data_IF_381733199327
#
_entry.id   IF_381733199327
#
_cell.length_a   1.000
_cell.length_b   1.000
_cell.length_c   1.000
_cell.angle_alpha   90.00
_cell.angle_beta   90.00
_cell.angle_gamma   90.00
#
_symmetry.space_group_name_H-M   'P 1'
#
loop_
_entity.id
_entity.type
_entity.pdbx_description
1 polymer ?
#
# COMPACT_ATOMS: atom_id res chain seq x y z
N UNK A 1 -43.54 5.52 -28.72
CA UNK A 1 -42.27 5.29 -28.40
C UNK A 1 -42.43 4.78 -26.91
N UNK A 2 -41.38 4.03 -26.96
CA UNK A 2 -40.96 3.87 -25.39
C UNK A 2 -40.14 5.00 -24.83
N UNK A 3 -40.64 4.83 -23.49
CA UNK A 3 -39.49 5.88 -22.73
C UNK A 3 -38.60 5.55 -22.70
N UNK A 4 -37.61 6.41 -23.25
CA UNK A 4 -36.10 6.27 -23.32
C UNK A 4 -35.69 6.73 -21.68
N UNK A 5 -35.21 6.04 -20.60
CA UNK A 5 -34.83 6.32 -19.33
C UNK A 5 -33.14 5.81 -19.33
N UNK A 6 -32.78 7.36 -19.32
CA UNK A 6 -31.17 6.85 -19.74
C UNK A 6 -30.47 6.38 -18.44
N UNK A 7 -30.81 6.81 -17.45
CA UNK A 7 -30.61 5.84 -15.87
C UNK A 7 -30.99 4.35 -15.89
N UNK A 8 -32.29 3.89 -16.25
CA UNK A 8 -32.51 3.09 -16.79
C UNK A 8 -31.32 1.80 -17.99
N UNK A 9 -30.82 2.84 -18.88
CA UNK A 9 -29.93 2.23 -19.63
C UNK A 9 -28.51 1.85 -19.34
N UNK A 10 -28.24 2.88 -18.28
CA UNK A 10 -26.70 2.78 -17.53
C UNK A 10 -26.95 1.80 -16.36
N UNK A 11 -28.05 1.39 -15.70
CA UNK A 11 -28.22 0.58 -14.90
C UNK A 11 -27.92 -1.09 -15.37
N UNK A 12 -28.73 -1.53 -16.65
CA UNK A 12 -28.45 -2.03 -17.24
C UNK A 12 -27.05 -2.73 -17.85
N UNK A 13 -26.29 -1.81 -18.52
CA UNK A 13 -25.09 -1.92 -18.39
C UNK A 13 -24.01 -2.10 -17.67
N UNK A 14 -24.11 -1.60 -16.51
CA UNK A 14 -23.17 -1.42 -14.96
C UNK A 14 -23.89 -3.34 -14.97
N UNK A 15 -25.26 -3.70 -14.91
CA UNK A 15 -24.80 -5.58 -14.25
C UNK A 15 -24.40 -6.11 -15.32
N UNK A 16 -23.77 -6.26 -16.81
CA UNK A 16 -23.05 -7.01 -17.77
C UNK A 16 -21.86 -7.30 -16.89
N UNK A 17 -21.78 -8.58 -17.39
CA UNK A 17 -20.78 -9.17 -16.44
C UNK A 17 -19.45 -8.94 -17.20
N UNK A 18 -18.42 -8.66 -16.54
CA UNK A 18 -17.48 -7.86 -16.55
C UNK A 18 -16.42 -8.62 -17.20
N UNK A 19 -16.15 -10.35 -16.68
CA UNK A 19 -15.42 -11.17 -17.74
C UNK A 19 -15.77 -11.15 -19.11
N UNK A 20 -16.91 -11.05 -19.28
CA UNK A 20 -17.69 -11.22 -20.79
C UNK A 20 -17.48 -10.12 -21.88
N UNK A 21 -17.64 -8.51 -21.13
CA UNK A 21 -17.12 -7.51 -21.59
C UNK A 21 -15.66 -7.76 -21.63
N UNK A 22 -14.89 -7.87 -20.68
CA UNK A 22 -13.71 -7.82 -21.29
C UNK A 22 -13.02 -9.01 -22.45
N UNK A 23 -14.07 -10.27 -22.54
CA UNK A 23 -13.30 -11.00 -23.65
C UNK A 23 -13.95 -10.26 -24.98
N UNK A 24 -15.14 -9.70 -24.93
CA UNK A 24 -15.42 -9.58 -25.98
C UNK A 24 -14.42 -7.93 -26.82
N UNK A 25 -13.78 -7.13 -25.41
CA UNK A 25 -12.97 -6.74 -25.99
C UNK A 25 -11.45 -7.00 -26.00
N UNK A 26 -11.27 -8.24 -26.55
CA UNK A 26 -10.28 -9.36 -26.61
C UNK A 26 -9.09 -9.19 -25.63
N UNK A 27 -9.24 -9.02 -24.39
CA UNK A 27 -8.33 -9.01 -23.14
C UNK A 27 -8.14 -10.25 -23.00
N UNK A 28 -6.88 -10.91 -23.00
CA UNK A 28 -6.52 -12.25 -23.09
C UNK A 28 -6.13 -12.25 -21.38
N UNK A 29 -7.10 -12.77 -20.53
CA UNK A 29 -6.61 -12.90 -18.78
C UNK A 29 -6.18 -14.14 -18.45
N UNK A 30 -5.25 -13.86 -17.29
CA UNK A 30 -4.92 -15.06 -16.76
C UNK A 30 -5.27 -14.89 -14.84
N UNK A 31 -5.79 -16.06 -14.60
CA UNK A 31 -6.21 -15.67 -13.26
C UNK A 31 -4.90 -15.77 -12.12
N UNK A 32 -5.28 -15.00 -11.26
CA UNK A 32 -3.71 -14.13 -10.34
C UNK A 32 -4.55 -14.41 -9.10
N UNK A 33 -4.71 -15.86 -8.09
CA UNK A 33 -5.35 -15.45 -6.87
C UNK A 33 -6.93 -15.67 -6.81
N UNK A 34 -7.67 -14.36 -6.30
CA UNK A 34 -9.05 -14.38 -6.70
C UNK A 34 -9.34 -13.26 -7.99
N UNK A 35 -8.85 -13.20 -8.65
CA UNK A 35 -8.78 -12.13 -9.42
C UNK A 35 -7.90 -12.09 -11.02
N UNK A 36 -8.86 -11.52 -12.08
CA UNK A 36 -7.91 -11.82 -13.55
C UNK A 36 -6.94 -10.54 -13.73
N UNK A 37 -6.08 -11.02 -14.13
CA UNK A 37 -5.15 -9.97 -14.60
C UNK A 37 -5.30 -9.91 -16.02
N UNK A 38 -4.69 -8.77 -16.79
CA UNK A 38 -4.32 -8.69 -18.79
C UNK A 38 -3.33 -9.05 -18.64
N UNK A 39 -2.79 -10.24 -19.19
CA UNK A 39 -1.96 -10.74 -19.72
C UNK A 39 -0.60 -9.63 -20.21
N UNK A 40 -0.88 -9.14 -20.89
CA UNK A 40 -0.26 -7.83 -21.65
C UNK A 40 0.09 -6.20 -20.77
N UNK A 41 -0.82 -6.36 -19.38
CA UNK A 41 -1.12 -5.06 -18.97
C UNK A 41 -1.16 -6.00 -16.91
N UNK A 42 -0.16 -6.59 -16.69
CA UNK A 42 -0.67 -7.23 -15.50
C UNK A 42 -1.00 -6.48 -14.40
N UNK A 43 -0.79 -5.24 -14.59
CA UNK A 43 -0.91 -4.18 -13.11
C UNK A 43 -2.43 -3.62 -13.62
N UNK A 44 -3.24 -4.21 -14.25
CA UNK A 44 -5.07 -3.93 -14.53
C UNK A 44 -5.66 -5.47 -14.36
N UNK A 45 -6.61 -5.09 -12.72
CA UNK A 45 -6.90 -6.18 -12.00
C UNK A 45 -8.34 -6.38 -12.50
N UNK A 46 -8.80 -7.26 -12.78
CA UNK A 46 -10.43 -7.43 -12.71
C UNK A 46 -10.81 -8.20 -11.24
N UNK A 47 -12.14 -7.90 -10.23
CA UNK A 47 -12.20 -7.86 -9.42
C UNK A 47 -13.65 -8.97 -9.88
N UNK A 48 -14.24 -9.88 -9.83
CA UNK A 48 -15.33 -10.43 -10.20
C UNK A 48 -16.16 -10.86 -9.40
N UNK A 49 -15.68 -10.47 -8.10
CA UNK A 49 -16.65 -10.47 -6.83
C UNK A 49 -17.68 -9.12 -6.90
N UNK A 50 -16.90 -8.10 -7.38
CA UNK A 50 -17.61 -6.59 -7.13
C UNK A 50 -18.24 -5.91 -8.78
N UNK A 51 -17.60 -6.65 -9.62
CA UNK A 51 -17.76 -6.77 -11.21
C UNK A 51 -17.38 -5.58 -11.63
N UNK A 52 -15.85 -4.91 -11.00
CA UNK A 52 -15.15 -4.28 -10.92
C UNK A 52 -13.85 -4.34 -11.84
N UNK A 53 -13.07 -3.46 -12.22
CA UNK A 53 -11.78 -3.45 -12.51
C UNK A 53 -10.82 -2.27 -11.54
N UNK A 54 -9.67 -2.49 -11.66
CA UNK A 54 -8.24 -1.39 -11.36
C UNK A 54 -7.47 -1.66 -12.17
N UNK A 55 -6.53 -0.39 -12.55
CA UNK A 55 -5.69 -0.27 -13.39
C UNK A 55 -4.81 0.44 -12.59
N UNK A 56 -3.75 -0.27 -12.09
CA UNK A 56 -2.66 0.43 -10.76
C UNK A 56 -1.92 1.24 -11.09
N UNK A 57 -1.24 1.17 -13.07
CA UNK A 57 -0.31 1.88 -13.43
C UNK A 57 -0.85 3.03 -13.60
N UNK A 58 -2.16 2.94 -14.03
CA UNK A 58 -2.71 4.10 -14.57
C UNK A 58 -3.36 5.26 -13.48
N UNK A 59 -3.06 4.99 -12.30
CA UNK A 59 -3.48 6.33 -11.60
C UNK A 59 -4.80 5.59 -10.31
N UNK A 60 -5.43 6.48 -9.79
CA UNK A 60 -5.88 6.17 -8.36
C UNK A 60 -7.69 6.58 -9.13
N UNK A 61 -7.89 7.45 -10.54
CA UNK A 61 -9.19 7.25 -10.94
C UNK A 61 -9.69 5.76 -11.38
N UNK A 62 -8.77 5.63 -12.01
CA UNK A 62 -8.59 3.94 -12.23
C UNK A 62 -9.27 2.92 -11.44
N UNK A 63 -9.04 2.99 -10.23
CA UNK A 63 -9.58 1.90 -8.89
C UNK A 63 -11.52 1.55 -9.17
N UNK A 64 -11.26 0.34 -8.90
CA UNK A 64 -12.72 -0.38 -8.72
C UNK A 64 -13.76 0.54 -9.30
N UNK A 65 -13.77 0.63 -10.63
CA UNK A 65 -14.07 1.07 -11.58
C UNK A 65 -15.36 0.24 -12.41
N UNK A 66 -16.38 0.55 -12.87
CA UNK A 66 -17.05 -0.34 -13.34
C UNK A 66 -16.95 -1.05 -15.04
N UNK A 67 -17.87 -1.95 -15.38
CA UNK A 67 -17.95 -2.27 -16.77
C UNK A 67 -18.15 -1.29 -17.62
N UNK A 68 -18.86 0.02 -17.59
CA UNK A 68 -18.62 0.97 -18.57
C UNK A 68 -17.31 1.79 -18.77
N UNK A 69 -16.83 2.06 -17.11
CA UNK A 69 -15.53 2.76 -17.62
C UNK A 69 -14.48 2.24 -18.10
N UNK A 70 -14.25 0.72 -17.93
CA UNK A 70 -13.80 -0.47 -18.66
C UNK A 70 -13.61 -0.14 -19.97
N UNK A 71 -14.52 -0.02 -20.64
CA UNK A 71 -14.92 0.11 -22.20
C UNK A 71 -14.16 1.44 -22.57
N UNK A 72 -14.57 2.47 -21.93
CA UNK A 72 -14.23 3.84 -22.01
C UNK A 72 -12.65 3.84 -22.29
N UNK A 73 -12.29 3.26 -21.34
CA UNK A 73 -10.58 3.49 -21.40
C UNK A 73 -10.10 2.42 -22.32
N UNK A 74 -10.49 1.22 -22.63
CA UNK A 74 -9.67 0.36 -23.42
C UNK A 74 -9.92 0.79 -24.93
N UNK A 75 -11.12 0.82 -25.10
CA UNK A 75 -11.42 1.35 -26.79
C UNK A 75 -11.39 3.29 -26.89
N UNK A 76 -10.95 3.39 -25.67
CA UNK A 76 -10.72 4.99 -25.98
C UNK A 76 -12.18 5.97 -26.15
N UNK A 77 -12.98 5.82 -25.91
CA UNK A 77 -14.24 6.48 -26.02
C UNK A 77 -14.78 6.93 -25.27
N UNK A 78 -15.76 8.17 -25.78
CA UNK A 78 -17.08 8.50 -24.96
C UNK A 78 -17.56 7.49 -23.77
N UNK A 79 -18.39 7.95 -22.49
CA UNK A 79 -19.18 7.44 -21.85
C UNK A 79 -20.45 7.17 -22.69
N UNK A 80 -21.22 7.73 -23.36
CA UNK A 80 -21.70 7.19 -24.87
C UNK A 80 -21.62 6.63 -25.22
N UNK A 81 -20.58 6.46 -26.40
CA UNK A 81 -20.22 5.11 -26.95
C UNK A 81 -19.61 3.60 -26.16
N UNK A 82 -19.08 4.10 -25.13
CA UNK A 82 -19.77 2.66 -24.35
C UNK A 82 -20.60 2.26 -23.90
N UNK A 83 -21.61 2.96 -23.51
CA UNK A 83 -22.68 2.77 -23.36
C UNK A 83 -23.63 1.40 -24.26
N UNK A 84 -23.20 2.52 -25.61
CA UNK A 84 -24.01 1.97 -26.44
C UNK A 84 -23.47 0.49 -27.05
N UNK A 85 -22.21 0.15 -27.05
CA UNK A 85 -21.34 -1.07 -27.08
C UNK A 85 -21.50 -2.00 -26.08
N UNK A 86 -21.83 -1.69 -24.91
CA UNK A 86 -22.79 -2.50 -23.65
C UNK A 86 -23.88 -2.74 -24.12
N UNK A 87 -24.47 -2.16 -24.78
CA UNK A 87 -25.92 -2.46 -24.49
C UNK A 87 -26.20 -3.37 -25.70
N UNK A 88 -25.37 -3.55 -26.90
CA UNK A 88 -25.03 -4.12 -27.86
C UNK A 88 -24.23 -5.54 -27.46
N UNK A 89 -23.35 -5.96 -26.72
CA UNK A 89 -22.60 -6.57 -26.60
C UNK A 89 -23.43 -7.97 -25.56
N UNK A 90 -23.04 -9.24 -26.72
CA UNK A 90 -23.72 -10.56 -25.94
C UNK A 90 -22.95 -10.44 -24.29
N UNK A 91 -22.94 -10.17 -23.61
CA UNK A 91 -22.35 -10.41 -21.84
C UNK A 91 -23.65 -11.22 -21.44
N UNK A 92 -23.19 -11.63 -19.65
CA UNK A 92 -24.24 -12.32 -19.60
C UNK A 92 -24.59 -10.62 -18.27
N UNK A 93 -25.34 -11.46 -17.07
CA UNK A 93 -25.71 -10.44 -16.23
C UNK A 93 -25.04 -10.77 -15.21
N UNK A 94 -24.32 -9.76 -14.41
CA UNK A 94 -23.84 -10.13 -13.26
C UNK A 94 -24.63 -10.57 -12.01
N UNK A 95 -24.50 -11.86 -11.68
CA UNK A 95 -25.03 -11.90 -10.44
C UNK A 95 -24.67 -11.93 -9.08
N UNK A 96 -24.92 -10.72 -8.51
CA UNK A 96 -24.39 -10.00 -7.06
C UNK A 96 -24.31 -11.54 -6.08
N UNK A 97 -25.27 -12.25 -5.98
CA UNK A 97 -26.11 -13.43 -5.29
C UNK A 97 -25.14 -14.66 -5.11
N UNK A 98 -24.08 -14.68 -6.17
CA UNK A 98 -23.07 -15.73 -6.45
C UNK A 98 -21.87 -15.20 -6.05
N UNK A 99 -21.99 -14.27 -5.86
CA UNK A 99 -20.30 -13.21 -5.00
C UNK A 99 -20.03 -14.05 -3.99
N UNK A 100 -19.09 -15.10 -3.75
CA UNK A 100 -18.24 -15.64 -2.68
C UNK A 100 -17.94 -15.00 -1.37
N UNK A 101 -19.06 -14.43 -0.26
CA UNK A 101 -18.48 -13.91 0.45
C UNK A 101 -16.93 -13.75 0.74
N UNK A 102 -16.56 -12.82 1.14
CA UNK A 102 -14.77 -13.34 1.43
C UNK A 102 -14.67 -13.89 2.34
N UNK A 103 -14.00 -14.96 2.75
CA UNK A 103 -13.60 -15.64 3.88
C UNK A 103 -13.23 -14.79 4.93
N UNK A 104 -13.27 -14.91 6.01
CA UNK A 104 -12.85 -14.35 6.97
C UNK A 104 -11.43 -14.88 7.57
N UNK A 105 -10.22 -14.03 7.59
CA UNK A 105 -9.18 -13.87 7.63
C UNK A 105 -8.72 -15.21 8.90
N UNK A 106 -7.80 -16.07 8.81
CA UNK A 106 -7.23 -17.36 9.52
C UNK A 106 -6.40 -17.47 9.74
N UNK A 107 -5.60 -16.99 11.09
CA UNK A 107 -4.36 -16.95 11.13
C UNK A 107 -3.53 -18.47 10.95
N UNK A 108 -3.27 -18.94 10.13
CA UNK A 108 -2.58 -20.67 10.26
C UNK A 108 -1.13 -20.67 9.89
N UNK A 109 -0.61 -19.77 10.34
CA UNK A 109 1.08 -19.86 10.64
C UNK A 109 1.78 -20.81 11.48
N UNK A 110 2.37 -21.38 11.19
CA UNK A 110 3.21 -22.59 11.54
C UNK A 110 4.28 -21.31 12.54
N UNK A 111 4.31 -20.91 13.73
CA UNK A 111 5.09 -20.03 14.38
C UNK A 111 6.25 -21.26 14.89
N UNK A 112 7.72 -20.50 14.75
CA UNK A 112 8.83 -21.35 15.34
C UNK A 112 8.65 -21.04 16.97
N UNK A 113 9.13 -22.13 18.09
CA UNK A 113 9.77 -21.93 19.14
C UNK A 113 10.99 -20.68 19.49
N UNK A 114 11.59 -20.48 18.58
CA UNK A 114 12.84 -19.43 18.76
C UNK A 114 12.38 -18.42 17.87
N UNK A 115 13.86 -17.34 18.15
CA UNK A 115 13.04 -15.84 17.17
C UNK A 115 14.53 -16.28 16.51
N UNK A 116 15.42 -17.35 16.59
CA UNK A 116 17.15 -17.23 16.45
C UNK A 116 17.51 -16.77 15.06
N UNK A 117 17.18 -17.70 14.11
CA UNK A 117 17.30 -16.97 12.34
C UNK A 117 17.09 -15.97 12.08
N UNK A 118 15.80 -15.21 12.62
CA UNK A 118 15.13 -14.32 12.23
C UNK A 118 16.40 -13.17 12.88
N UNK A 119 16.77 -13.01 14.36
CA UNK A 119 17.18 -12.15 14.65
C UNK A 119 18.60 -12.26 14.27
N UNK A 120 19.15 -13.07 14.20
CA UNK A 120 20.30 -13.15 13.35
C UNK A 120 20.10 -12.24 12.12
N UNK A 121 19.59 -12.44 10.80
CA UNK A 121 18.80 -12.10 9.95
C UNK A 121 18.48 -10.05 9.97
N UNK A 122 18.25 -9.83 10.94
CA UNK A 122 17.96 -8.56 11.41
C UNK A 122 19.06 -8.08 11.63
N UNK A 123 20.08 -8.40 12.46
CA UNK A 123 20.99 -7.97 13.02
C UNK A 123 22.28 -8.04 12.11
N UNK A 124 22.30 -8.82 11.41
CA UNK A 124 23.72 -9.03 10.65
C UNK A 124 23.29 -8.31 8.89
N UNK A 125 22.07 -8.29 8.43
CA UNK A 125 21.85 -8.36 7.22
C UNK A 125 20.93 -6.96 7.15
N UNK A 126 20.44 -6.28 8.29
CA UNK A 126 19.43 -5.22 8.58
C UNK A 126 19.86 -4.36 9.14
N UNK A 127 21.09 -4.71 10.06
CA UNK A 127 21.74 -3.38 10.89
C UNK A 127 21.42 -3.32 12.27
N UNK A 128 19.99 -3.92 12.54
CA UNK A 128 19.16 -3.68 13.96
C UNK A 128 20.09 -4.09 15.59
N UNK A 129 19.88 -3.55 16.40
CA UNK A 129 20.49 -3.93 17.67
C UNK A 129 18.91 -4.77 18.05
N UNK A 130 19.76 -5.49 19.45
CA UNK A 130 19.05 -6.40 20.11
C UNK A 130 17.69 -5.42 20.72
N UNK A 131 18.27 -4.27 21.48
CA UNK A 131 17.23 -3.66 21.71
C UNK A 131 16.09 -3.16 21.09
N UNK A 132 16.16 -3.02 19.80
CA UNK A 132 15.48 -2.83 19.02
C UNK A 132 14.52 -3.85 18.61
N UNK A 133 15.41 -4.83 18.47
CA UNK A 133 14.65 -6.22 18.42
C UNK A 133 13.58 -6.72 19.19
N UNK A 134 14.35 -6.56 20.75
CA UNK A 134 13.53 -6.91 21.52
C UNK A 134 12.12 -6.48 21.87
N UNK A 135 11.98 -4.96 21.56
CA UNK A 135 11.03 -3.82 21.86
C UNK A 135 9.73 -4.05 20.32
N UNK A 136 10.40 -4.76 19.39
CA UNK A 136 9.07 -5.25 18.72
C UNK A 136 8.45 -6.20 18.78
N UNK A 137 9.38 -7.28 19.60
CA UNK A 137 9.11 -8.55 19.73
C UNK A 137 8.25 -8.55 20.98
N UNK A 138 8.52 -7.64 22.00
CA UNK A 138 7.64 -7.61 23.55
C UNK A 138 6.62 -6.66 22.77
N UNK A 139 6.22 -6.03 21.69
CA UNK A 139 5.26 -5.45 21.53
C UNK A 139 4.25 -6.73 20.61
N UNK A 140 4.50 -8.00 20.81
CA UNK A 140 3.92 -9.00 20.01
C UNK A 140 3.38 -9.06 18.44
N UNK A 141 4.39 -8.17 17.73
CA UNK A 141 3.83 -8.05 16.23
C UNK A 141 4.39 -8.79 15.66
N UNK A 142 5.74 -9.20 15.69
CA UNK A 142 6.64 -10.29 15.14
C UNK A 142 6.94 -11.41 15.67
N UNK A 143 7.01 -12.37 14.72
CA UNK A 143 7.62 -13.61 15.19
C UNK A 143 7.98 -14.52 13.75
N UNK A 144 8.95 -15.31 14.33
CA UNK A 144 10.01 -16.40 13.48
C UNK A 144 9.05 -17.78 12.97
N UNK A 145 8.74 -17.89 11.50
CA UNK A 145 7.68 -19.09 11.24
C UNK A 145 8.63 -19.78 10.10
N UNK A 146 7.79 -20.58 9.45
CA UNK A 146 8.00 -21.07 8.61
C UNK A 146 7.48 -21.24 7.64
N UNK A 147 7.77 -20.99 6.42
CA UNK A 147 7.04 -20.81 4.84
C UNK A 147 7.47 -22.21 4.38
N UNK A 148 6.38 -22.89 3.70
CA UNK A 148 6.49 -23.84 2.77
C UNK A 148 5.63 -23.17 1.48
N UNK A 149 6.72 -23.40 0.75
CA UNK A 149 6.32 -22.91 -0.79
C UNK A 149 5.99 -24.25 -1.82
N UNK A 150 4.19 -24.16 -2.31
CA UNK A 150 3.38 -24.94 -2.59
C UNK A 150 3.50 -25.35 -4.05
N UNK A 151 4.68 -24.52 -4.94
CA UNK A 151 5.08 -25.61 -5.60
C UNK A 151 6.07 -26.83 -5.67
N UNK A 152 7.37 -26.18 -4.78
CA UNK A 152 8.35 -26.43 -4.69
C UNK A 152 8.39 -27.61 -3.37
N UNK A 153 7.35 -27.69 -2.44
CA UNK A 153 7.54 -28.26 -1.24
C UNK A 153 8.86 -27.80 -0.22
N UNK A 154 9.23 -27.18 -1.10
CA UNK A 154 10.86 -26.48 -0.19
C UNK A 154 10.01 -25.58 1.56
N UNK A 155 11.24 -25.59 2.16
CA UNK A 155 10.73 -25.25 3.25
C UNK A 155 11.58 -24.03 3.47
N UNK A 156 11.56 -22.40 4.29
CA UNK A 156 12.51 -21.66 4.61
C UNK A 156 11.96 -20.80 5.58
N UNK A 157 12.88 -20.15 6.60
CA UNK A 157 12.52 -19.20 7.67
C UNK A 157 12.16 -18.32 7.11
N UNK A 158 10.98 -17.65 7.89
CA UNK A 158 10.33 -16.49 7.78
C UNK A 158 10.16 -15.66 8.87
N UNK A 159 10.46 -14.17 8.53
CA UNK A 159 9.69 -13.49 10.02
C UNK A 159 8.12 -13.09 9.04
N UNK A 160 6.97 -13.33 10.64
CA UNK A 160 6.02 -12.69 10.05
C UNK A 160 5.44 -11.80 11.21
N UNK A 161 5.28 -10.52 9.97
CA UNK A 161 4.79 -9.24 11.22
C UNK A 161 3.07 -8.96 10.84
N UNK A 162 2.76 -9.28 12.17
CA UNK A 162 1.72 -9.74 12.70
C UNK A 162 0.84 -8.22 12.26
N UNK A 163 -0.58 -8.25 11.48
CA UNK A 163 -1.58 -7.23 11.89
C UNK A 163 -2.55 -7.33 12.58
N UNK A 164 -2.68 -6.71 13.25
CA UNK A 164 -3.68 -6.39 15.04
C UNK A 164 -4.43 -5.25 14.96
N UNK A 165 -5.86 -5.71 14.73
CA UNK A 165 -6.96 -4.88 15.10
C UNK A 165 -6.61 -3.99 16.65
N UNK A 166 -7.75 -3.08 16.67
CA UNK A 166 -7.92 -2.46 18.27
C UNK A 166 -8.45 -3.83 19.44
N UNK A 167 -8.67 -4.50 19.21
CA UNK A 167 -8.69 -5.50 20.41
C UNK A 167 -7.63 -6.15 20.41
N UNK A 168 -6.62 -6.28 19.11
CA UNK A 168 -5.12 -6.99 19.50
C UNK A 168 -5.42 -8.46 18.75
N UNK A 169 -6.40 -8.97 17.84
CA UNK A 169 -6.92 -9.94 17.57
C UNK A 169 -5.67 -9.58 15.87
N UNK A 170 -5.34 -10.92 15.54
CA UNK A 170 -4.74 -11.24 13.86
C UNK A 170 -5.73 -11.20 13.38
N UNK A 171 -5.74 -9.71 12.03
CA UNK A 171 -6.67 -9.23 11.01
C UNK A 171 -6.08 -9.73 9.17
N UNK A 172 -4.70 -9.86 9.82
CA UNK A 172 -3.67 -10.25 8.51
C UNK A 172 -2.11 -10.30 9.13
N UNK A 173 -1.37 -10.05 8.07
CA UNK A 173 0.18 -10.25 8.37
C UNK A 173 1.10 -10.23 6.89
N UNK A 174 2.35 -9.52 7.24
CA UNK A 174 3.16 -9.59 6.10
C UNK A 174 4.42 -10.79 6.34
N UNK A 175 4.92 -11.29 5.07
CA UNK A 175 5.51 -12.71 5.27
C UNK A 175 6.80 -11.81 5.19
N UNK A 176 8.19 -11.98 5.85
CA UNK A 176 9.08 -11.72 4.89
C UNK A 176 10.69 -13.00 5.36
N UNK A 177 10.99 -13.25 3.40
CA UNK A 177 12.00 -13.90 3.71
C UNK A 177 13.14 -13.95 4.23
N UNK A 178 14.06 -14.80 4.87
CA UNK A 178 14.85 -14.50 5.51
C UNK A 178 16.45 -14.64 4.58
N UNK A 179 16.34 -15.92 4.34
CA UNK A 179 16.68 -16.57 2.96
C UNK A 179 16.84 -15.25 1.65
N UNK A 180 17.60 -15.68 1.20
CA UNK A 180 17.89 -14.86 -0.87
C UNK A 180 18.04 -16.02 -1.44
N UNK A 181 17.15 -16.51 -2.33
CA UNK A 181 17.16 -17.14 -3.22
C UNK A 181 16.59 -16.85 -4.72
N UNK A 182 17.01 -15.86 -5.58
CA UNK A 182 16.54 -15.54 -6.87
C UNK A 182 15.71 -16.47 -7.39
N UNK A 183 15.98 -18.01 -7.52
CA UNK A 183 15.22 -18.95 -8.19
C UNK A 183 13.43 -19.18 -8.20
N UNK A 184 13.52 -19.02 -6.66
CA UNK A 184 11.92 -18.69 -6.05
C UNK A 184 11.41 -17.27 -5.72
N UNK A 185 12.48 -16.51 -5.78
CA UNK A 185 11.95 -14.86 -5.88
C UNK A 185 12.45 -14.03 -6.90
N UNK A 186 12.57 -13.92 -8.06
CA UNK A 186 13.30 -13.49 -9.75
C UNK A 186 13.53 -11.78 -8.71
N UNK A 187 12.41 -11.31 -9.05
CA UNK A 187 11.65 -9.86 -8.61
C UNK A 187 12.68 -9.23 -7.39
N UNK A 188 12.34 -10.07 -6.08
CA UNK A 188 12.64 -9.26 -5.10
C UNK A 188 14.41 -10.27 -4.33
N UNK A 189 14.19 -11.77 -4.96
CA UNK A 189 15.77 -12.08 -3.99
C UNK A 189 15.42 -13.45 -2.78
N UNK A 190 14.34 -12.52 -2.16
CA UNK A 190 13.30 -12.91 -1.23
C UNK A 190 11.51 -12.93 -0.98
N UNK A 191 11.16 -14.18 0.06
CA UNK A 191 9.42 -13.71 0.14
C UNK A 191 9.36 -12.57 0.47
N UNK A 192 8.24 -11.77 -0.21
CA UNK A 192 7.89 -10.75 0.36
C UNK A 192 6.34 -10.59 -0.12
N UNK A 193 5.29 -11.29 0.67
CA UNK A 193 3.82 -11.56 0.69
C UNK A 193 3.14 -11.23 2.02
N UNK A 194 1.80 -10.41 1.97
CA UNK A 194 0.90 -10.42 2.69
C UNK A 194 0.34 -12.35 3.00
N UNK A 195 -0.05 -12.60 4.19
CA UNK A 195 -1.25 -13.75 4.45
C UNK A 195 -2.53 -13.37 3.68
N UNK A 196 -2.40 -15.11 3.21
CA UNK A 196 -3.91 -15.04 2.64
C UNK A 196 -5.37 -14.44 3.26
N UNK A 197 -5.87 -13.67 2.73
CA UNK A 197 -7.67 -12.94 3.32
C UNK A 197 -6.77 -12.41 3.87
N UNK A 198 -5.45 -11.63 4.63
CA UNK A 198 -5.59 -10.37 5.58
C UNK A 198 -6.36 -9.20 5.06
N UNK A 199 -6.80 -8.75 6.02
CA UNK A 199 -7.40 -7.42 5.71
C UNK A 199 -7.21 -6.43 5.06
N UNK A 200 -7.74 -6.12 3.62
CA UNK A 200 -7.10 -5.15 2.89
C UNK A 200 -6.76 -3.39 3.43
N UNK A 201 -6.87 -3.23 4.69
CA UNK A 201 -6.73 -2.03 5.28
C UNK A 201 -6.67 -2.35 6.74
N UNK A 202 -5.29 -3.21 6.66
CA UNK A 202 -4.76 -3.61 8.25
C UNK A 202 -3.07 -3.46 7.88
N UNK A 203 -2.39 -2.78 8.93
CA UNK A 203 -1.25 -2.93 8.66
C UNK A 203 -0.36 -3.57 9.59
N UNK A 204 1.13 -3.03 9.85
CA UNK A 204 1.82 -3.58 11.50
C UNK A 204 1.86 -2.01 12.06
N UNK A 205 1.06 -1.90 12.65
CA UNK A 205 1.22 -0.84 14.25
C UNK A 205 1.74 -1.19 15.76
N UNK A 206 2.18 0.04 16.13
CA UNK A 206 2.84 0.00 17.18
C UNK A 206 2.99 1.65 17.76
N UNK A 207 2.56 1.36 18.84
CA UNK A 207 2.68 2.53 19.66
C UNK A 207 3.29 2.61 20.43
N UNK A 208 3.96 4.00 20.52
CA UNK A 208 5.34 4.40 21.63
C UNK A 208 5.02 5.42 22.66
N UNK A 209 4.80 4.74 23.43
CA UNK A 209 3.81 5.45 24.82
C UNK A 209 2.79 4.57 25.08
N UNK A 210 1.94 5.53 26.06
CA UNK A 210 0.45 4.84 26.64
C UNK A 210 -0.75 5.10 25.20
N UNK A 211 -1.12 3.97 25.37
CA UNK A 211 -2.40 3.71 24.20
C UNK A 211 -3.20 4.60 24.22
N UNK A 212 -3.78 5.71 25.12
CA UNK A 212 -4.42 6.98 25.68
C UNK A 212 -4.23 8.45 25.25
N UNK A 213 -2.90 8.29 24.56
CA UNK A 213 -2.01 9.40 23.93
C UNK A 213 -3.24 10.55 23.37
N UNK A 214 -3.38 10.07 22.24
CA UNK A 214 -4.57 10.84 21.55
C UNK A 214 -5.05 12.19 22.45
N UNK A 215 -5.62 11.71 23.40
CA UNK A 215 -6.37 12.56 24.46
C UNK A 215 -5.56 13.82 25.16
N UNK A 216 -4.35 13.37 25.06
CA UNK A 216 -3.18 13.86 25.93
C UNK A 216 -2.37 15.04 25.49
N UNK A 217 -2.47 15.00 23.44
CA UNK A 217 -1.75 15.57 22.62
C UNK A 217 -2.55 16.81 22.76
N UNK A 218 -1.32 18.00 22.57
CA UNK A 218 -1.77 19.33 22.87
C UNK A 218 -0.97 20.23 20.97
N UNK A 219 -1.30 21.19 20.57
CA UNK A 219 -0.77 21.71 19.43
C UNK A 219 0.73 21.88 19.64
N UNK A 220 1.57 21.91 20.47
CA UNK A 220 2.90 22.06 20.82
C UNK A 220 3.39 20.80 21.27
N UNK A 221 2.35 19.45 21.10
CA UNK A 221 3.15 18.10 21.00
C UNK A 221 1.65 16.98 20.83
N UNK A 222 1.71 17.58 19.11
CA UNK A 222 0.32 16.61 18.67
C UNK A 222 0.88 15.24 18.75
N UNK A 223 -0.45 14.38 18.91
CA UNK A 223 -0.44 12.74 18.35
C UNK A 223 0.09 12.75 16.88
N UNK A 224 1.50 11.83 16.76
CA UNK A 224 2.15 11.97 15.74
C UNK A 224 1.95 10.69 15.04
N UNK A 225 1.69 10.40 13.55
CA UNK A 225 1.15 9.14 12.89
C UNK A 225 2.47 9.01 11.88
N UNK A 226 3.41 7.98 11.98
CA UNK A 226 4.62 8.05 11.25
C UNK A 226 4.49 6.49 10.22
N UNK A 227 3.93 6.98 8.80
CA UNK A 227 3.75 5.71 7.79
C UNK A 227 4.85 5.30 7.17
N UNK A 228 4.93 3.95 7.31
CA UNK A 228 5.95 3.18 6.26
C UNK A 228 5.89 2.47 4.93
N UNK A 229 6.58 2.06 4.20
CA UNK A 229 6.23 0.88 2.98
C UNK A 229 6.62 -0.03 3.77
N UNK A 230 7.27 -0.32 4.69
CA UNK A 230 7.48 -1.62 4.94
C UNK A 230 7.66 -1.99 6.54
N UNK A 231 7.80 -2.98 7.27
CA UNK A 231 8.13 -3.20 8.91
C UNK A 231 9.11 -2.60 9.16
N UNK A 232 10.24 -3.68 8.27
CA UNK A 232 11.57 -3.22 8.39
C UNK A 232 12.35 -1.59 7.85
N UNK A 233 11.37 -1.26 7.14
CA UNK A 233 11.97 0.32 7.55
C UNK A 233 11.74 1.12 8.72
N UNK A 234 10.13 0.75 8.70
CA UNK A 234 9.78 1.03 10.47
C UNK A 234 10.68 1.05 11.69
N UNK A 235 11.18 -0.22 11.76
CA UNK A 235 11.83 -0.91 12.49
C UNK A 235 13.38 0.81 12.42
N UNK A 236 13.74 0.18 11.53
CA UNK A 236 14.87 0.68 11.52
C UNK A 236 15.07 2.47 11.32
N UNK A 237 13.61 2.84 11.06
CA UNK A 237 13.48 4.55 11.42
C UNK A 237 13.69 4.22 13.27
N UNK A 238 13.08 3.27 13.58
CA UNK A 238 12.72 3.58 14.89
C UNK A 238 13.98 3.93 15.42
N UNK A 239 15.02 3.05 15.47
CA UNK A 239 16.24 2.54 15.61
C UNK A 239 17.35 3.99 15.73
N UNK A 240 17.26 4.24 14.34
CA UNK A 240 17.61 5.96 14.41
C UNK A 240 17.11 7.14 14.91
N UNK A 241 15.61 7.08 15.33
CA UNK A 241 15.07 8.15 15.90
C UNK A 241 14.43 7.97 17.36
N UNK A 242 14.93 6.63 17.93
CA UNK A 242 13.59 6.09 18.91
C UNK A 242 13.98 7.28 20.70
N UNK A 243 14.93 8.22 20.36
CA UNK A 243 15.49 8.94 21.70
C UNK A 243 14.27 10.46 21.17
N UNK A 244 13.62 10.66 19.89
CA UNK A 244 12.77 11.60 19.54
C UNK A 244 11.77 11.27 19.44
N UNK A 245 11.30 9.74 19.45
CA UNK A 245 9.90 9.22 19.71
C UNK A 245 8.86 8.87 20.69
N UNK A 246 8.15 10.28 20.74
CA UNK A 246 7.10 10.20 21.76
C UNK A 246 6.13 10.67 21.07
N UNK A 247 4.77 10.36 22.21
CA UNK A 247 3.18 10.59 21.74
C UNK A 247 3.08 10.09 20.17
N UNK A 248 3.89 8.93 19.73
CA UNK A 248 3.17 8.45 18.25
C UNK A 248 2.62 7.28 18.39
N UNK A 249 2.37 6.98 16.74
CA UNK A 249 2.02 5.67 16.05
C UNK A 249 2.75 5.42 15.12
N UNK A 250 3.59 4.33 14.98
CA UNK A 250 4.58 3.88 13.89
C UNK A 250 3.56 2.85 12.93
N UNK A 251 3.17 2.88 11.51
CA UNK A 251 2.49 2.15 10.84
C UNK A 251 3.36 1.83 9.66
N UNK A 252 3.33 0.03 9.55
CA UNK A 252 3.84 -0.17 8.09
C UNK A 252 2.60 -0.45 7.53
N UNK A 253 2.64 -0.47 6.09
CA UNK A 253 1.49 -0.16 5.27
C UNK A 253 1.72 -1.36 4.55
N UNK A 254 2.95 -2.01 4.00
CA UNK A 254 3.20 -3.61 3.19
C UNK A 254 2.92 -2.69 1.92
N UNK A 255 3.59 -1.39 1.55
CA UNK A 255 3.46 -0.77 0.03
C UNK A 255 2.59 0.34 0.49
N UNK A 256 2.26 1.42 -0.47
CA UNK A 256 2.01 2.93 -0.38
C UNK A 256 0.23 2.42 -0.46
N UNK A 257 -0.21 2.40 0.87
CA UNK A 257 -1.71 2.29 1.17
C UNK A 257 -2.82 3.53 2.12
N UNK A 258 -3.20 4.45 1.33
CA UNK A 258 -3.50 5.39 2.48
C UNK A 258 -4.62 4.93 3.47
N UNK A 259 -5.61 3.92 2.71
CA UNK A 259 -6.48 3.19 3.80
C UNK A 259 -5.76 2.68 5.07
N UNK A 260 -4.70 2.37 5.09
CA UNK A 260 -4.23 1.71 6.04
C UNK A 260 -3.88 2.72 7.52
N UNK A 261 -3.40 4.05 6.99
CA UNK A 261 -3.22 5.15 7.97
C UNK A 261 -4.70 5.39 8.11
N UNK A 262 -5.29 5.39 7.25
CA UNK A 262 -6.82 5.88 7.90
C UNK A 262 -7.00 5.46 8.72
N UNK A 263 -7.25 4.01 8.83
CA UNK A 263 -7.74 2.92 9.73
C UNK A 263 -6.99 3.88 11.37
N UNK A 264 -5.36 3.23 10.78
CA UNK A 264 -4.86 3.54 12.54
C UNK A 264 -4.60 4.64 13.32
N UNK A 265 -5.07 6.04 12.09
CA UNK A 265 -5.14 6.97 12.56
C UNK A 265 -6.75 7.20 13.31
N UNK A 266 -8.19 6.45 13.11
CA UNK A 266 -9.58 6.36 13.37
C UNK A 266 -9.04 5.87 14.80
N UNK A 267 -8.50 4.34 14.64
CA UNK A 267 -8.50 3.53 16.36
C UNK A 267 -7.30 4.46 16.63
N UNK A 268 -6.65 5.38 16.69
CA UNK A 268 -6.25 6.23 17.31
C UNK A 268 -7.18 7.17 18.29
N UNK A 269 -7.86 7.80 17.22
CA UNK A 269 -8.62 8.63 17.85
C UNK A 269 -9.88 8.59 18.75
N UNK A 270 -10.36 7.14 18.37
CA UNK A 270 -11.70 6.58 18.89
C UNK A 270 -11.16 5.48 20.41
N UNK A 271 -11.41 6.05 21.70
CA UNK A 271 -11.55 5.31 22.50
C UNK A 271 -12.47 4.21 23.01
N UNK A 272 -13.29 4.54 22.50
CA UNK A 272 -14.16 3.15 22.18
C UNK A 272 -14.12 2.47 21.16
N UNK A 273 -13.67 1.42 20.98
CA UNK A 273 -13.19 -0.05 19.88
C UNK A 273 -14.71 0.08 19.71
N UNK A 274 -16.42 -0.17 20.46
CA UNK A 274 -17.18 -0.57 19.94
C UNK A 274 -17.82 0.57 18.82
N UNK A 275 -16.94 2.19 18.24
CA UNK A 275 -17.45 2.69 18.02
C UNK A 275 -16.82 2.87 16.82
N UNK A 276 -15.45 2.51 16.40
CA UNK A 276 -14.72 1.94 15.46
C UNK A 276 -15.45 1.05 14.26
N UNK A 277 -16.32 -0.10 14.92
CA UNK A 277 -17.14 -0.59 14.29
C UNK A 277 -18.13 -0.61 13.88
N UNK A 278 -18.89 0.53 14.61
CA UNK A 278 -20.11 1.11 14.10
C UNK A 278 -20.02 2.11 12.79
N UNK A 279 -18.38 2.93 12.69
CA UNK A 279 -18.41 3.49 11.66
C UNK A 279 -17.89 2.58 10.63
N UNK A 280 -17.23 1.65 10.43
CA UNK A 280 -16.96 0.29 9.44
C UNK A 280 -17.80 0.07 8.60
N UNK A 281 -19.34 0.31 9.79
CA UNK A 281 -20.17 -0.50 8.97
C UNK A 281 -20.70 0.25 8.18
N UNK A 282 -20.83 1.93 8.51
CA UNK A 282 -21.23 3.04 7.72
C UNK A 282 -20.24 3.65 6.33
N UNK A 283 -19.10 3.79 6.60
CA UNK A 283 -17.89 3.90 6.00
C UNK A 283 -17.03 3.84 5.54
N UNK A 284 -16.60 3.26 4.25
CA UNK A 284 -15.15 2.52 4.02
C UNK A 284 -14.10 3.34 4.58
N UNK A 285 -13.57 2.54 5.58
CA UNK A 285 -11.73 3.03 5.96
C UNK A 285 -11.21 3.40 5.19
N UNK A 286 -10.55 3.49 3.79
CA UNK A 286 -9.59 4.05 3.22
C UNK A 286 -10.37 5.89 2.80
N UNK A 287 -12.11 6.20 3.20
CA UNK A 287 -12.48 7.80 3.47
C UNK A 287 -12.73 8.34 4.44
N UNK A 288 -12.33 7.63 5.65
CA UNK A 288 -12.31 7.87 7.46
C UNK A 288 -11.33 9.22 7.20
N UNK A 289 -10.37 8.99 7.11
CA UNK A 289 -9.28 10.41 7.42
C UNK A 289 -9.61 11.14 6.21
N UNK A 290 -10.24 11.03 5.17
CA UNK A 290 -11.20 12.35 4.29
C UNK A 290 -12.17 13.21 5.10
N UNK A 291 -13.05 12.36 5.93
CA UNK A 291 -14.31 13.17 6.54
C UNK A 291 -13.66 13.59 7.64
N UNK A 292 -12.18 13.25 8.43
CA UNK A 292 -11.75 13.93 9.89
C UNK A 292 -11.15 15.10 9.21
N UNK A 293 -10.63 15.13 8.22
CA UNK A 293 -9.85 16.57 7.01
C UNK A 293 -11.02 17.49 7.09
N UNK A 294 -11.98 16.68 6.54
CA UNK A 294 -13.66 17.44 6.05
C UNK A 294 -14.32 18.26 7.46
N UNK A 295 -13.90 17.19 8.38
CA UNK A 295 -15.05 18.02 9.52
C UNK A 295 -14.02 19.38 9.98
N UNK A 296 -12.39 19.14 10.58
CA UNK A 296 -11.71 20.61 10.44
C UNK A 296 -12.00 21.50 9.64
N UNK A 297 -12.08 21.67 8.54
CA UNK A 297 -11.94 22.41 7.38
C UNK A 297 -13.28 23.01 7.28
N UNK A 298 -14.31 22.33 7.74
CA UNK A 298 -16.14 22.68 8.03
C UNK A 298 -16.35 23.95 9.09
N UNK A 299 -15.02 23.35 10.16
CA UNK A 299 -14.94 24.42 11.45
C UNK A 299 -14.27 25.54 11.53
N UNK A 300 -13.89 25.71 10.16
CA UNK A 300 -12.72 26.45 9.94
C UNK A 300 -11.31 26.51 10.45
N UNK A 301 -11.55 25.37 11.15
CA UNK A 301 -10.29 24.84 12.29
C UNK A 301 -8.91 24.14 10.92
N UNK A 302 -7.63 24.09 11.82
CA UNK A 302 -6.89 22.97 11.40
C UNK A 302 -6.67 21.96 12.36
N UNK A 303 -6.83 20.85 11.87
CA UNK A 303 -6.33 19.96 13.27
C UNK A 303 -5.10 19.52 13.88
N UNK A 304 -5.09 20.69 14.63
CA UNK A 304 -3.55 20.79 15.12
C UNK A 304 -2.52 19.81 15.99
N UNK A 305 -3.29 18.75 16.82
CA UNK A 305 -3.56 18.17 17.56
C UNK A 305 -2.84 16.76 17.14
N UNK A 306 -3.04 16.89 15.57
CA UNK A 306 -2.96 15.35 15.00
C UNK A 306 -1.83 15.71 13.52
N UNK A 307 -0.89 15.10 13.53
CA UNK A 307 0.39 15.18 12.84
C UNK A 307 0.70 13.37 11.56
N UNK A 308 0.65 13.50 10.48
CA UNK A 308 0.83 12.44 10.18
C UNK A 308 2.47 13.06 9.04
N UNK A 309 2.68 11.48 9.59
CA UNK A 309 4.40 11.79 8.67
C UNK A 309 4.16 10.81 8.02
N UNK A 310 4.73 10.60 6.48
CA UNK A 310 5.05 9.83 5.49
C UNK A 310 6.77 10.23 5.11
N UNK A 311 6.89 8.85 6.44
CA UNK A 311 8.57 8.30 6.34
C UNK A 311 8.37 7.20 5.10
N UNK A 312 8.17 7.53 4.27
CA UNK A 312 8.69 6.67 2.41
C UNK A 312 9.76 6.46 2.03
N UNK A 313 10.09 5.49 0.92
CA UNK A 313 11.52 5.33 1.08
C UNK A 313 12.10 6.31 -0.54
N UNK A 314 12.97 6.91 -0.55
CA UNK A 314 13.85 7.49 -1.40
C UNK A 314 13.82 6.80 -2.95
N UNK A 315 12.83 6.16 -3.94
CA UNK A 315 13.08 5.85 -4.51
C UNK A 315 13.29 6.77 -6.29
N UNK A 316 14.03 5.97 -6.86
CA UNK A 316 14.65 7.25 -8.18
C UNK A 316 13.23 6.80 -8.53
N UNK A 317 13.08 8.33 -9.43
CA UNK A 317 12.28 8.05 -10.31
C UNK A 317 12.44 7.16 -11.70
N UNK A 318 11.11 7.02 -11.56
CA UNK A 318 11.48 5.66 -13.24
C UNK A 318 10.12 5.92 -14.19
N UNK A 319 10.46 6.19 -15.45
CA UNK A 319 9.29 6.28 -17.02
C UNK A 319 8.70 4.79 -16.57
N UNK A 320 7.25 5.19 -16.60
CA UNK A 320 6.48 4.38 -16.66
C UNK A 320 5.88 3.99 -17.98
N UNK A 321 5.68 3.59 -18.55
CA UNK A 321 5.96 3.45 -20.11
C UNK A 321 4.18 3.20 -20.73
N UNK A 322 3.48 2.46 -19.89
CA UNK A 322 2.06 2.70 -19.35
C UNK A 322 1.35 4.13 -19.56
N UNK A 323 2.28 4.84 -18.56
CA UNK A 323 1.75 6.16 -18.65
C UNK A 323 2.18 7.40 -19.62
N UNK A 324 3.37 6.90 -19.95
CA UNK A 324 4.08 7.78 -20.90
C UNK A 324 4.58 8.94 -19.90
N UNK A 325 4.95 8.55 -18.25
CA UNK A 325 5.65 10.12 -17.95
C UNK A 325 6.56 9.35 -16.38
N UNK A 326 7.37 10.53 -16.38
CA UNK A 326 8.00 10.10 -15.01
C UNK A 326 7.35 9.83 -13.43
N UNK A 327 7.45 8.61 -13.04
CA UNK A 327 7.20 8.63 -11.43
C UNK A 327 7.48 8.32 -10.57
N UNK A 328 7.75 8.86 -9.05
CA UNK A 328 8.50 8.73 -8.01
C UNK A 328 6.78 8.17 -7.14
N UNK A 329 6.91 7.06 -6.68
CA UNK A 329 5.73 6.12 -6.30
C UNK A 329 5.65 7.28 -4.76
N UNK A 330 6.60 7.21 -4.20
CA UNK A 330 6.62 7.82 -2.51
C UNK A 330 6.13 8.81 -2.81
N UNK A 331 6.57 10.08 -3.56
CA UNK A 331 6.30 11.44 -3.52
C UNK A 331 4.71 11.78 -4.63
N UNK A 332 4.87 11.26 -5.51
CA UNK A 332 3.11 11.02 -6.05
C UNK A 332 2.32 10.63 -5.67
N UNK A 333 2.55 9.40 -4.15
CA UNK A 333 2.11 9.16 -2.90
C UNK A 333 1.67 10.43 -2.46
N UNK A 334 2.19 10.70 -1.38
CA UNK A 334 2.53 12.49 -1.04
C UNK A 334 2.02 13.53 -1.78
N UNK A 335 1.70 13.82 -3.06
CA UNK A 335 1.20 14.85 -3.84
C UNK A 335 -0.09 14.27 -3.47
N UNK A 336 -0.43 13.15 -3.92
CA UNK A 336 -1.57 12.26 -4.00
C UNK A 336 -2.77 12.39 -3.12
N UNK A 337 -2.11 12.65 -1.88
CA UNK A 337 -2.65 12.31 -0.36
C UNK A 337 -3.90 12.91 -0.37
N UNK A 338 -3.96 14.30 -0.49
CA UNK A 338 -4.75 14.83 -0.76
C UNK A 338 -5.86 15.23 0.56
N UNK A 339 -4.83 15.28 1.68
CA UNK A 339 -5.28 16.26 2.96
C UNK A 339 -5.09 17.22 3.05
N UNK A 340 -6.28 18.42 3.74
CA UNK A 340 -5.46 20.05 3.77
C UNK A 340 -5.74 20.42 5.15
N UNK A 341 -6.57 19.77 5.78
CA UNK A 341 -6.79 20.86 7.40
C UNK A 341 -5.71 20.00 8.24
N UNK A 342 -5.22 18.72 7.86
CA UNK A 342 -4.23 17.68 8.99
C UNK A 342 -2.81 18.20 8.72
N UNK A 343 -1.84 18.46 9.24
CA UNK A 343 -0.47 18.13 9.13
C UNK A 343 0.21 17.05 8.56
N UNK A 344 0.46 17.11 7.23
CA UNK A 344 1.18 16.00 6.50
C UNK A 344 2.58 16.18 5.64
N UNK A 345 3.67 15.62 6.67
CA UNK A 345 4.74 16.32 5.97
C UNK A 345 5.52 14.72 5.16
N UNK A 346 6.03 15.00 4.44
CA UNK A 346 7.19 13.69 3.98
C UNK A 346 8.50 14.23 4.77
N UNK A 347 9.05 12.78 5.04
CA UNK A 347 9.71 12.35 5.72
C UNK A 347 10.91 11.30 4.80
N UNK A 348 11.54 11.34 3.80
CA UNK A 348 12.79 10.19 3.07
C UNK A 348 13.90 10.37 3.90
N UNK A 349 14.24 8.81 3.53
CA UNK A 349 15.72 8.67 3.81
C UNK A 349 16.40 9.19 2.86
N UNK A 350 17.90 9.79 3.52
CA UNK A 350 18.50 10.45 2.35
C UNK A 350 18.99 9.90 1.43
N UNK A 351 19.19 10.43 -0.06
CA UNK A 351 20.04 9.91 -0.82
C UNK A 351 20.98 9.85 -0.93
N UNK A 352 21.84 8.36 -1.44
CA UNK A 352 23.55 8.11 -1.44
C UNK A 352 23.76 8.16 -2.86
N UNK A 353 24.85 8.72 -3.11
CA UNK A 353 25.26 8.40 -4.80
C UNK A 353 25.97 7.36 -4.80
N UNK A 354 25.33 6.64 -6.11
CA UNK A 354 25.57 5.63 -7.05
C UNK A 354 24.33 4.16 -5.83
N UNK A 355 23.66 4.84 -5.43
CA UNK A 355 22.23 4.16 -4.89
C UNK A 355 20.54 4.49 -6.07
N UNK A 356 20.40 3.44 -6.35
CA UNK A 356 19.09 3.63 -6.97
C UNK A 356 17.92 3.50 -6.20
N UNK A 357 17.91 3.30 -5.20
CA UNK A 357 16.84 3.46 -3.84
C UNK A 357 17.50 3.34 -2.85
N UNK A 358 16.80 4.23 -1.72
CA UNK A 358 17.15 4.48 -0.49
C UNK A 358 15.85 4.33 0.13
N UNK A 359 15.63 3.21 1.57
CA UNK A 359 14.91 3.02 1.97
C UNK A 359 15.47 3.49 3.68
N UNK A 360 14.71 2.99 4.72
CA UNK A 360 15.16 3.35 6.05
C UNK A 360 15.83 2.61 6.67
N UNK A 361 15.99 1.37 5.93
CA UNK A 361 17.30 0.33 6.54
C UNK A 361 18.26 0.35 5.45
N UNK A 362 18.58 1.36 4.39
CA UNK A 362 19.82 1.30 3.65
C UNK A 362 20.48 2.38 4.31
N UNK A 363 19.43 3.67 4.92
CA UNK A 363 19.95 4.87 5.74
C UNK A 363 20.56 4.08 7.25
N UNK A 364 19.45 3.16 7.64
CA UNK A 364 20.57 2.97 8.91
C UNK A 364 21.77 2.09 8.74
N UNK A 365 21.87 1.68 7.29
CA UNK A 365 23.13 0.69 7.67
C UNK A 365 24.11 1.63 6.93
N UNK A 366 23.97 2.63 6.20
CA UNK A 366 25.14 3.50 6.23
C UNK A 366 25.07 4.67 7.48
N UNK A 367 24.62 4.59 8.14
CA UNK A 367 24.78 5.38 9.16
C UNK A 367 25.71 4.41 10.52
N UNK A 368 25.20 3.35 10.17
CA UNK A 368 26.04 2.09 11.09
C UNK A 368 27.61 1.68 10.38
N UNK A 369 27.80 2.49 9.00
CA UNK A 369 28.80 1.85 8.39
C UNK A 369 28.87 0.42 7.77
N UNK A 370 28.01 -0.09 7.43
CA UNK A 370 27.92 -1.23 7.34
C UNK A 370 27.04 -1.43 5.70
N UNK A 371 27.01 -0.35 5.01
CA UNK A 371 26.74 -0.05 3.64
C UNK A 371 27.61 1.64 3.16
N UNK A 372 28.37 1.19 2.46
CA UNK A 372 29.18 2.18 1.83
C UNK A 372 28.52 3.28 0.81
N UNK A 373 27.97 4.00 1.30
CA UNK A 373 27.12 5.58 0.73
C UNK A 373 28.46 6.19 0.30
N UNK A 374 28.50 6.77 -1.24
CA UNK A 374 29.61 7.61 -1.74
C UNK A 374 29.27 8.96 -1.18
N UNK A 375 28.75 9.55 -1.65
CA UNK A 375 28.03 10.72 -0.92
C UNK A 375 26.65 11.03 -0.77
N UNK A 376 26.03 12.03 0.30
CA UNK A 376 25.08 12.09 0.56
C UNK A 376 24.66 13.69 0.04
N UNK A 377 23.70 12.62 -1.04
CA UNK A 377 23.33 13.81 -2.23
C UNK A 377 21.98 14.65 -1.23
N UNK A 378 22.01 15.90 -0.68
CA UNK A 378 20.85 16.67 -0.35
C UNK A 378 19.32 16.51 -0.42
N UNK A 379 19.37 16.22 -1.90
CA UNK A 379 18.34 16.94 -2.67
C UNK A 379 16.96 15.68 -3.75
N UNK A 380 16.04 15.71 -3.30
CA UNK A 380 15.11 15.81 -4.34
C UNK A 380 14.98 16.29 -5.52
N UNK A 381 15.85 18.05 -5.46
CA UNK A 381 15.98 18.41 -7.01
C UNK A 381 17.26 17.91 -7.18
N UNK A 382 18.05 17.41 -6.79
CA UNK A 382 19.45 16.89 -7.86
C UNK A 382 18.82 15.38 -8.56
N UNK A 383 17.97 14.64 -8.01
CA UNK A 383 17.36 13.58 -8.63
C UNK A 383 16.27 13.61 -9.45
N UNK A 384 15.87 14.99 -9.08
CA UNK A 384 14.63 15.65 -10.22
C UNK A 384 15.89 15.79 -11.63
N UNK A 385 16.47 16.95 -11.55
CA UNK A 385 17.61 17.35 -12.56
C UNK A 385 18.22 16.30 -13.01
N UNK A 386 19.08 15.04 -12.59
CA UNK A 386 18.75 14.22 -12.95
C UNK A 386 18.25 13.42 -14.14
N UNK A 387 17.11 13.15 -13.94
CA UNK A 387 16.38 12.52 -14.52
C UNK A 387 15.58 13.67 -15.54
N UNK A 388 15.45 14.64 -15.50
CA UNK A 388 15.05 15.45 -16.24
C UNK A 388 16.75 15.41 -17.23
N UNK A 389 17.49 15.12 -17.22
CA UNK A 389 18.81 15.22 -17.87
C UNK A 389 18.84 13.78 -18.96
N UNK A 390 17.96 12.81 -18.34
CA UNK A 390 18.42 11.47 -18.53
C UNK A 390 17.32 11.37 -19.60
N UNK A 391 15.94 11.96 -19.65
CA UNK A 391 14.68 12.01 -20.52
C UNK A 391 15.23 12.76 -21.82
N UNK A 392 15.73 14.23 -21.68
CA UNK A 392 15.82 15.10 -22.74
C UNK A 392 17.11 14.03 -23.60
N UNK A 393 17.85 13.25 -22.91
CA UNK A 393 18.98 12.49 -23.88
C UNK A 393 18.10 11.44 -24.84
N UNK A 394 17.23 10.31 -23.69
CA UNK A 394 16.46 9.68 -24.86
C UNK A 394 15.93 10.22 -25.78
N UNK A 395 14.81 11.42 -25.25
CA UNK A 395 13.91 12.19 -26.60
C UNK A 395 14.95 12.39 -27.86
N UNK A 396 16.43 13.07 -27.31
CA UNK A 396 17.12 13.21 -28.47
C UNK A 396 18.01 11.82 -29.36
N UNK A 397 18.37 10.70 -28.48
CA UNK A 397 18.71 9.13 -29.14
C UNK A 397 17.12 8.68 -29.69
N UNK A 398 15.88 9.33 -29.43
CA UNK A 398 15.07 8.74 -30.18
C UNK A 398 14.55 9.29 -31.62
N UNK A 399 15.00 10.82 -31.66
CA UNK A 399 15.43 11.57 -32.77
C UNK A 399 16.21 11.35 -33.74
N UNK A 400 16.77 10.23 -33.72
CA UNK A 400 18.02 9.89 -34.13
C UNK A 400 18.01 9.05 -35.18
N UNK A 401 16.93 8.33 -34.45
CA UNK A 401 16.85 6.53 -35.66
C UNK A 401 15.38 6.82 -36.26
#
# INVERSE_FOLDING_TARGET
MANYNPNRLKELAKQKNILDVASSLGLELKRVGQQYAWIEHPSFKIDTRKNTFSWFSKGSELRNQDVIKMVEVINNVSFKEALHYLLETEAGVFDGAKIPKKEPFVYRVREAKTFDYARKYLKEERGLSDETIDFFLNKGIMVQAIHKDTETGKTEPMIVFKHLDIEGKIVGGARQGIWYNKQLYPEKGRLKKTLYNSEGTSGVIVDIGDKTQFSKATPADPFTVYAFEAPIDMMSYYELHKNQLTNCRLVAMNGLNKGIISRAIVEALCADKSYVKKIEEKVSVDRWLQKIDDLAGSAGARHEKLKIVLALDNDEAKFNPEKGKIEIPATDFYRGFGIKNIDVIPHFPKCHEGMSKNDWNDELKVQKGLLKGLEVTDSLQQMINKIQKDVAKNEVESMQL
#
